data_IF_033686378807
#
_entry.id   IF_033686378807
#
_cell.length_a   1.000
_cell.length_b   1.000
_cell.length_c   1.000
_cell.angle_alpha   90.00
_cell.angle_beta   90.00
_cell.angle_gamma   90.00
#
_symmetry.space_group_name_H-M   'P 1'
#
loop_
_entity.id
_entity.type
_entity.pdbx_description
1 polymer ?
#
# COMPACT_ATOMS: atom_id res chain seq x y z
N UNK A 1 5.79 -13.05 -7.02
CA UNK A 1 5.27 -11.97 -7.89
C UNK A 1 6.44 -11.03 -8.04
N UNK A 2 5.94 -9.89 -8.29
CA UNK A 2 6.55 -8.58 -9.23
C UNK A 2 5.72 -7.95 -8.87
N UNK A 3 6.42 -6.94 -7.91
CA UNK A 3 5.33 -5.47 -6.93
C UNK A 3 5.95 -4.02 -7.26
N UNK A 4 5.30 -3.29 -7.27
CA UNK A 4 5.45 -2.05 -6.94
C UNK A 4 5.27 -1.42 -6.14
N UNK A 5 5.73 -1.15 -4.66
CA UNK A 5 5.32 -0.77 -3.32
C UNK A 5 5.43 1.20 -3.74
N UNK A 6 4.74 1.86 -3.43
CA UNK A 6 5.17 3.44 -3.72
C UNK A 6 4.98 3.43 -2.52
N UNK A 7 5.64 5.38 -2.05
CA UNK A 7 5.14 6.15 -0.95
C UNK A 7 5.01 7.39 -1.32
N UNK A 8 3.93 7.80 -0.86
CA UNK A 8 3.78 9.52 -1.02
C UNK A 8 3.16 10.15 0.13
N UNK A 9 3.33 11.56 0.42
CA UNK A 9 3.40 12.57 0.98
C UNK A 9 2.14 13.03 1.73
N UNK A 10 2.01 11.48 2.36
CA UNK A 10 0.63 11.59 3.08
C UNK A 10 1.28 10.84 4.40
N UNK A 11 0.80 11.04 5.74
CA UNK A 11 1.31 10.92 7.27
C UNK A 11 0.95 9.07 7.40
N UNK A 12 2.09 8.71 7.49
CA UNK A 12 1.41 6.70 7.78
C UNK A 12 2.84 6.04 7.11
N UNK A 13 3.83 6.31 7.66
CA UNK A 13 5.33 6.06 6.96
C UNK A 13 5.41 4.59 7.89
N UNK A 14 4.71 4.40 8.66
CA UNK A 14 4.52 2.80 9.38
C UNK A 14 3.95 2.21 8.81
N UNK A 15 2.94 2.13 8.27
CA UNK A 15 2.22 1.14 7.26
C UNK A 15 3.18 0.54 5.99
N UNK A 16 4.22 1.45 5.50
CA UNK A 16 4.90 0.90 4.57
C UNK A 16 6.38 0.47 4.86
N UNK A 17 7.00 0.57 6.31
CA UNK A 17 7.19 0.21 7.20
C UNK A 17 6.92 -1.12 7.11
N UNK A 18 5.75 -1.78 7.76
CA UNK A 18 5.48 -3.08 8.50
C UNK A 18 4.87 -3.83 7.19
N UNK A 19 4.81 -3.31 5.64
CA UNK A 19 4.02 -3.60 4.69
C UNK A 19 5.18 -4.38 4.17
N UNK A 20 6.94 -3.76 4.05
CA UNK A 20 8.14 -4.28 3.35
C UNK A 20 8.67 -5.45 4.61
N UNK A 21 8.22 -5.19 5.72
CA UNK A 21 8.71 -6.37 7.06
C UNK A 21 7.66 -7.37 7.05
N UNK A 22 6.36 -7.75 6.06
CA UNK A 22 5.52 -8.51 6.54
C UNK A 22 5.63 -8.94 4.86
N UNK A 23 6.15 -9.14 4.03
CA UNK A 23 6.24 -9.19 2.37
C UNK A 23 7.67 -9.94 2.88
N UNK A 24 8.04 -11.39 2.49
CA UNK A 24 9.05 -11.78 2.00
C UNK A 24 9.88 -11.46 0.64
N UNK A 25 10.56 -10.53 1.24
CA UNK A 25 11.10 -9.92 0.02
C UNK A 25 12.56 -10.47 -0.58
N UNK A 26 12.89 -11.82 -0.08
CA UNK A 26 13.78 -12.59 -0.55
C UNK A 26 12.81 -12.96 -1.95
N UNK A 27 11.74 -13.83 -1.89
CA UNK A 27 10.79 -15.07 -2.55
C UNK A 27 10.53 -13.47 -3.77
N UNK A 28 10.30 -12.61 -3.66
CA UNK A 28 9.27 -12.10 -4.41
C UNK A 28 10.65 -10.11 -5.43
N UNK A 29 10.26 -10.24 -6.05
CA UNK A 29 10.78 -8.89 -7.00
C UNK A 29 10.10 -7.44 -6.81
N UNK A 30 10.67 -6.31 -5.56
CA UNK A 30 9.78 -5.78 -5.39
C UNK A 30 10.72 -4.46 -5.74
N UNK A 31 9.85 -3.37 -6.40
CA UNK A 31 10.30 -2.13 -6.61
C UNK A 31 9.70 -0.91 -5.76
N UNK A 32 10.45 -0.08 -5.12
CA UNK A 32 9.95 0.77 -4.35
C UNK A 32 10.61 2.31 -4.97
N UNK A 33 8.90 3.26 -4.65
CA UNK A 33 9.54 4.76 -5.43
C UNK A 33 9.13 5.22 -3.84
N UNK A 34 9.79 6.36 -3.68
CA UNK A 34 9.10 7.06 -3.09
C UNK A 34 8.85 8.65 -3.22
N UNK A 35 8.06 9.69 -2.97
CA UNK A 35 8.18 10.72 -3.77
C UNK A 35 8.82 12.26 -2.91
N UNK A 36 9.74 12.87 -3.19
CA UNK A 36 10.31 13.55 -2.27
C UNK A 36 9.97 13.94 -1.13
N UNK A 37 8.18 14.05 -0.92
CA UNK A 37 7.64 14.64 -0.07
C UNK A 37 7.26 13.50 0.91
N UNK A 38 7.18 12.18 0.35
CA UNK A 38 7.15 10.96 1.14
C UNK A 38 8.80 10.55 2.18
N UNK A 39 10.09 10.85 1.57
CA UNK A 39 11.19 10.93 2.11
C UNK A 39 11.32 11.70 3.85
N UNK A 40 10.65 13.38 3.55
CA UNK A 40 10.28 14.20 4.54
C UNK A 40 9.68 13.76 5.43
N UNK A 41 8.57 12.74 5.53
CA UNK A 41 7.53 12.50 6.40
C UNK A 41 8.14 11.38 7.07
N UNK A 42 8.78 10.28 6.46
CA UNK A 42 9.69 9.03 6.80
C UNK A 42 10.55 9.52 8.10
N UNK A 43 11.40 10.53 7.78
CA UNK A 43 11.97 11.13 8.10
C UNK A 43 11.58 12.38 9.62
N UNK A 44 10.64 12.54 9.24
CA UNK A 44 9.53 13.02 10.66
C UNK A 44 9.15 12.26 11.38
N UNK A 45 8.47 11.14 10.96
CA UNK A 45 7.81 9.80 11.60
C UNK A 45 8.32 8.97 11.87
N UNK A 46 9.32 8.27 11.46
CA UNK A 46 10.09 7.47 11.75
C UNK A 46 11.65 7.71 12.33
N UNK A 47 12.06 7.09 13.74
CA UNK A 47 13.93 7.17 13.60
C UNK A 47 14.74 6.54 12.67
N UNK A 48 14.01 5.57 12.79
CA UNK A 48 15.13 4.59 11.27
C UNK A 48 13.82 3.79 10.52
N UNK A 49 13.61 4.54 9.36
CA UNK A 49 13.30 3.84 8.55
C UNK A 49 14.08 3.27 7.67
N UNK A 50 13.52 1.48 7.24
CA UNK A 50 14.69 0.25 6.77
C UNK A 50 14.07 -0.25 5.69
N UNK A 51 14.27 0.07 4.48
CA UNK A 51 14.26 -0.91 3.69
C UNK A 51 15.24 -1.67 3.22
N UNK A 52 14.18 -3.35 3.57
CA UNK A 52 15.01 -4.80 3.02
C UNK A 52 16.00 -4.51 2.11
N UNK A 53 17.44 -5.72 2.60
CA UNK A 53 17.88 -5.60 0.79
C UNK A 53 17.66 -5.79 -0.44
N UNK A 54 16.64 -6.59 -0.74
CA UNK A 54 15.79 -6.99 -2.04
C UNK A 54 15.26 -6.52 -1.78
N UNK A 55 14.99 -4.61 -2.28
CA UNK A 55 13.99 -4.41 -2.42
C UNK A 55 14.84 -3.52 -3.43
N UNK A 56 15.06 -3.08 -4.86
CA UNK A 56 14.79 -2.38 -5.97
C UNK A 56 14.42 -1.10 -5.32
N UNK A 57 15.07 0.26 -5.13
CA UNK A 57 14.93 1.50 -4.65
C UNK A 57 14.70 2.58 -6.06
N UNK A 58 14.16 2.75 -6.87
CA UNK A 58 14.30 3.93 -7.62
C UNK A 58 13.59 5.31 -7.68
N UNK A 59 13.61 6.11 -8.38
CA UNK A 59 13.60 7.85 -8.26
C UNK A 59 12.42 7.81 -8.81
N UNK A 60 11.58 8.52 -8.38
CA UNK A 60 10.10 9.35 -8.75
C UNK A 60 10.41 9.95 -10.70
N UNK A 61 11.53 10.57 -11.07
CA UNK A 61 11.88 10.91 -12.12
C UNK A 61 12.75 9.49 -12.81
N UNK A 62 12.26 8.41 -12.42
CA UNK A 62 13.27 7.34 -13.18
C UNK A 62 12.12 6.71 -14.43
N UNK A 63 12.20 7.00 -15.65
CA UNK A 63 11.26 6.68 -16.26
C UNK A 63 11.64 5.47 -16.97
N UNK A 64 13.26 4.74 -16.82
CA UNK A 64 13.63 3.65 -17.42
C UNK A 64 13.74 2.62 -16.83
N UNK A 65 12.92 2.80 -15.99
CA UNK A 65 12.15 1.44 -14.95
C UNK A 65 10.95 1.10 -15.69
N UNK A 66 10.82 -1.21 -15.61
CA UNK A 66 9.98 -1.54 -16.59
C UNK A 66 7.98 -1.61 -15.90
N UNK A 67 8.74 -0.82 -14.70
CA UNK A 67 6.45 -0.64 -14.56
C UNK A 67 6.17 0.35 -15.47
N UNK A 68 6.47 1.12 -15.67
CA UNK A 68 6.42 2.63 -16.38
C UNK A 68 5.59 1.71 -17.86
N UNK A 69 5.86 0.58 -18.08
CA UNK A 69 5.49 0.20 -19.75
C UNK A 69 4.20 -1.06 -19.21
N UNK A 70 3.57 -0.98 -19.44
CA UNK A 70 2.61 -2.19 -19.86
C UNK A 70 2.83 -3.47 -20.61
N UNK A 71 4.16 -3.35 -21.19
CA UNK A 71 4.62 -4.60 -21.70
C UNK A 71 5.07 -6.14 -20.42
N UNK A 72 5.77 -4.78 -19.57
CA UNK A 72 6.45 -5.64 -18.34
C UNK A 72 5.33 -5.97 -17.80
N UNK A 73 5.04 -6.91 -17.13
CA UNK A 73 3.87 -7.70 -16.40
C UNK A 73 4.48 -7.98 -14.98
N UNK A 74 3.83 -6.95 -14.42
CA UNK A 74 3.28 -6.91 -12.83
C UNK A 74 2.11 -7.23 -12.01
N UNK A 75 2.51 -7.74 -11.26
CA UNK A 75 1.06 -8.43 -10.54
C UNK A 75 0.50 -7.20 -9.34
N UNK A 76 1.03 -6.41 -8.90
CA UNK A 76 0.15 -5.60 -7.99
C UNK A 76 1.29 -4.30 -7.47
N UNK A 77 0.53 -2.78 -7.99
CA UNK A 77 0.92 -1.87 -7.52
C UNK A 77 0.53 -1.64 -5.94
N UNK A 78 1.00 -1.15 -5.28
CA UNK A 78 0.73 -0.71 -3.77
C UNK A 78 1.01 0.74 -3.57
N UNK A 79 0.34 2.20 -2.94
CA UNK A 79 0.85 3.15 -2.80
C UNK A 79 0.56 3.18 -1.08
N UNK A 80 0.90 3.06 -0.46
CA UNK A 80 1.62 2.93 1.14
C UNK A 80 2.06 4.59 1.75
N UNK A 81 2.10 4.85 2.35
CA UNK A 81 0.65 5.79 2.08
C UNK A 81 0.47 6.44 1.05
N UNK A 82 -0.71 7.09 0.93
CA UNK A 82 -1.46 7.74 -0.26
C UNK A 82 -1.73 8.94 -0.02
N UNK A 83 -0.98 10.00 -0.96
CA UNK A 83 -1.58 11.53 -0.47
C UNK A 83 -2.74 11.73 -1.61
N UNK A 84 -3.62 12.67 -0.80
CA UNK A 84 -5.07 13.26 -1.58
C UNK A 84 -4.38 13.75 -3.06
N UNK A 85 -3.13 14.45 -2.51
CA UNK A 85 -2.74 15.02 -3.91
C UNK A 85 -2.02 14.08 -4.81
N UNK A 86 -1.49 13.32 -4.38
CA UNK A 86 -1.06 11.82 -5.62
C UNK A 86 -2.40 11.03 -6.19
N UNK A 87 -3.27 11.08 -5.26
CA UNK A 87 -4.83 10.33 -5.63
C UNK A 87 -5.76 11.17 -6.64
N UNK A 88 -5.40 12.67 -6.19
CA UNK A 88 -6.22 12.99 -7.46
C UNK A 88 -5.44 13.63 -8.68
N UNK A 89 -4.00 13.49 -8.54
CA UNK A 89 -3.36 13.54 -9.97
C UNK A 89 -3.42 12.04 -11.04
N UNK A 90 -3.70 10.55 -10.12
CA UNK A 90 -3.42 9.27 -10.89
C UNK A 90 -4.99 9.36 -11.18
N UNK A 91 -6.53 10.41 -10.22
CA UNK A 91 -7.63 10.10 -10.96
C UNK A 91 -7.89 10.74 -12.20
N UNK A 92 -6.88 12.02 -12.50
CA UNK A 92 -6.91 13.20 -13.46
C UNK A 92 -5.76 12.77 -14.70
N UNK A 93 -5.01 10.95 -14.45
CA UNK A 93 -4.29 10.87 -15.47
C UNK A 93 -3.05 11.86 -15.89
N UNK A 94 -2.33 12.51 -15.09
CA UNK A 94 -1.29 13.29 -15.61
C UNK A 94 -0.19 12.03 -15.64
N UNK A 95 -0.03 12.04 -15.29
CA UNK A 95 1.15 10.53 -15.58
C UNK A 95 2.46 10.86 -15.88
N UNK A 96 3.00 12.00 -14.57
CA UNK A 96 3.71 12.98 -15.24
C UNK A 96 5.28 12.70 -14.33
N UNK A 97 5.47 11.34 -13.78
CA UNK A 97 6.43 10.93 -12.90
C UNK A 97 6.77 9.47 -13.41
N UNK A 98 7.66 8.65 -12.85
CA UNK A 98 7.22 7.23 -12.65
C UNK A 98 6.65 6.56 -12.13
N UNK A 99 6.13 7.02 -10.88
CA UNK A 99 5.13 6.68 -9.93
C UNK A 99 3.56 7.00 -10.85
N UNK A 100 3.16 7.74 -11.02
CA UNK A 100 2.02 8.24 -11.46
C UNK A 100 1.80 7.68 -12.93
N UNK A 101 3.05 7.45 -13.82
CA UNK A 101 3.01 6.64 -15.16
C UNK A 101 2.80 4.97 -14.68
N UNK A 102 3.17 4.80 -13.66
CA UNK A 102 2.85 2.91 -13.26
C UNK A 102 1.55 2.88 -12.79
N UNK A 103 1.47 4.17 -11.98
CA UNK A 103 -0.22 3.36 -11.60
C UNK A 103 -1.29 3.88 -12.87
N UNK A 104 -1.43 4.76 -13.77
CA UNK A 104 -2.10 4.52 -15.58
C UNK A 104 -1.55 3.58 -15.83
N UNK A 105 -0.88 2.75 -15.93
CA UNK A 105 -0.31 1.59 -16.88
C UNK A 105 -0.64 0.58 -15.82
N UNK A 106 -1.28 0.25 -14.53
CA UNK A 106 -1.80 -0.84 -14.02
C UNK A 106 -3.46 -0.55 -14.02
N UNK A 107 -3.65 0.82 -14.04
CA UNK A 107 -5.48 1.45 -14.58
C UNK A 107 -5.28 0.23 -15.80
N UNK A 108 -4.87 0.77 -16.99
CA UNK A 108 -5.06 0.57 -18.47
C UNK A 108 -5.00 -0.53 -18.53
N UNK A 109 -3.96 -1.55 -18.36
CA UNK A 109 -3.78 -2.80 -18.43
C UNK A 109 -4.45 -3.66 -17.20
N UNK A 110 -5.68 -3.05 -16.66
CA UNK A 110 -6.41 -3.62 -15.22
C UNK A 110 -5.79 -4.84 -14.51
N UNK A 111 -4.60 -3.89 -14.04
CA UNK A 111 -3.91 -4.88 -13.43
C UNK A 111 -4.46 -4.29 -11.67
N UNK A 112 -3.92 -4.94 -10.18
CA UNK A 112 -4.31 -5.18 -8.81
C UNK A 112 -3.87 -3.23 -8.95
N UNK A 113 -3.95 -2.10 -8.96
CA UNK A 113 -3.60 -1.11 -8.43
C UNK A 113 -4.26 -0.45 -7.08
N UNK A 114 -3.82 -0.78 -5.59
CA UNK A 114 -4.10 -0.84 -3.97
C UNK A 114 -3.73 1.11 -3.58
N UNK A 115 -4.21 1.72 -2.92
CA UNK A 115 -4.35 3.17 -3.11
C UNK A 115 -4.74 3.04 -1.31
N UNK A 116 -4.09 3.07 -0.73
CA UNK A 116 -4.00 3.46 0.76
C UNK A 116 -4.18 4.86 1.11
N UNK A 117 -5.05 5.91 0.70
CA UNK A 117 -5.03 6.63 1.29
C UNK A 117 -4.99 7.39 2.86
N UNK A 118 -4.16 8.02 3.49
CA UNK A 118 -4.33 8.72 5.11
C UNK A 118 -4.78 10.13 4.76
N UNK A 119 -5.97 10.41 5.00
CA UNK A 119 -6.46 11.72 4.78
C UNK A 119 -7.72 11.96 5.67
N UNK A 120 -7.82 13.19 6.43
CA UNK A 120 -9.72 13.35 7.35
C UNK A 120 -9.13 14.80 7.77
N UNK A 121 -10.38 15.36 7.52
CA UNK A 121 -11.99 14.99 6.93
C UNK A 121 -10.94 15.28 5.63
N UNK A 122 -12.49 14.04 5.16
CA UNK A 122 -12.39 14.64 3.49
C UNK A 122 -13.34 15.60 3.18
N UNK A 123 -12.89 16.72 1.71
CA UNK A 123 -14.04 17.01 1.27
C UNK A 123 -14.17 17.00 -0.13
N UNK A 124 -15.34 17.97 -0.86
CA UNK A 124 -15.73 17.03 -2.24
C UNK A 124 -15.21 16.59 -3.20
N UNK A 125 -14.13 16.91 -3.42
CA UNK A 125 -12.74 16.74 -4.38
C UNK A 125 -12.16 15.63 -4.13
N UNK A 126 -11.88 15.59 -2.61
CA UNK A 126 -11.40 14.35 -2.58
C UNK A 126 -11.97 13.19 -2.88
N UNK A 127 -13.29 13.08 -2.12
CA UNK A 127 -14.18 11.50 -2.68
C UNK A 127 -14.84 12.07 -4.10
N UNK A 128 -14.83 12.66 -5.07
CA UNK A 128 -14.90 12.57 -6.31
C UNK A 128 -13.76 11.82 -6.81
N UNK A 129 -12.56 12.49 -6.75
CA UNK A 129 -11.22 11.49 -6.81
C UNK A 129 -11.23 10.30 -6.37
N UNK A 130 -12.00 9.67 -5.70
CA UNK A 130 -11.98 8.31 -4.75
C UNK A 130 -13.08 7.53 -5.96
N UNK A 131 -14.26 8.37 -6.13
CA UNK A 131 -15.27 7.65 -6.99
C UNK A 131 -14.93 7.64 -8.26
N UNK A 132 -13.86 8.59 -9.10
CA UNK A 132 -12.98 8.04 -10.20
C UNK A 132 -12.27 7.47 -9.85
N UNK A 133 -11.57 6.82 -9.37
CA UNK A 133 -10.62 5.70 -8.91
C UNK A 133 -11.08 4.52 -8.99
N UNK A 134 -12.38 4.21 -8.27
CA UNK A 134 -13.20 3.31 -7.81
C UNK A 134 -13.74 2.51 -9.13
N UNK A 135 -14.40 2.93 -9.78
CA UNK A 135 -14.94 3.13 -11.52
C UNK A 135 -14.07 3.15 -12.43
N UNK A 136 -12.71 3.10 -12.28
CA UNK A 136 -11.94 3.04 -13.16
C UNK A 136 -11.01 1.70 -13.04
N UNK A 137 -11.10 1.02 -11.22
CA UNK A 137 -10.84 -0.19 -11.30
C UNK A 137 -10.00 -0.36 -10.24
N UNK A 138 -9.39 0.56 -9.31
CA UNK A 138 -8.76 0.72 -8.20
C UNK A 138 -9.00 -0.01 -7.24
N UNK A 139 -8.53 -0.31 -6.17
CA UNK A 139 -8.88 -0.48 -5.32
C UNK A 139 -8.48 0.35 -4.22
N UNK A 140 -9.17 1.19 -3.63
CA UNK A 140 -9.06 2.32 -2.52
C UNK A 140 -9.46 1.85 -0.93
N UNK A 141 -7.88 1.27 -0.51
CA UNK A 141 -8.20 0.62 0.95
C UNK A 141 -7.80 1.85 1.87
N UNK A 142 -8.41 2.74 2.53
CA UNK A 142 -8.01 4.35 3.33
C UNK A 142 -7.27 3.32 4.51
N UNK A 143 -6.58 4.21 5.30
CA UNK A 143 -5.60 3.69 6.65
C UNK A 143 -6.64 3.83 7.71
N UNK A 144 -7.82 2.73 7.76
CA UNK A 144 -8.56 2.43 9.04
C UNK A 144 -8.68 1.54 9.20
N UNK A 145 -8.09 1.47 10.75
CA UNK A 145 -7.13 0.36 11.31
C UNK A 145 -8.63 -0.58 11.91
N UNK A 146 -8.41 -1.63 12.15
CA UNK A 146 -9.86 -2.76 12.45
C UNK A 146 -9.13 -2.94 14.45
N UNK A 147 -10.35 -3.02 15.25
CA UNK A 147 -10.07 -3.21 16.63
C UNK A 147 -10.92 -4.22 16.71
N UNK A 148 -11.54 -5.31 16.40
CA UNK A 148 -12.01 -6.61 16.45
C UNK A 148 -11.28 -7.40 17.11
N UNK A 149 -9.39 -7.23 16.60
CA UNK A 149 -8.90 -8.13 17.31
C UNK A 149 -8.26 -8.02 18.69
N UNK A 150 -8.37 -6.78 19.04
CA UNK A 150 -8.12 -5.85 20.61
C UNK A 150 -6.72 -5.74 20.28
N UNK A 151 -6.21 -5.14 19.72
CA UNK A 151 -4.49 -4.68 19.19
C UNK A 151 -3.92 -3.98 20.72
N UNK A 152 -2.99 -4.64 21.33
CA UNK A 152 -2.10 -4.53 22.37
C UNK A 152 -0.99 -3.26 21.83
N UNK A 153 -0.91 -2.84 20.77
CA UNK A 153 0.14 -2.13 20.52
C UNK A 153 -0.21 -1.48 19.35
N UNK A 154 0.26 -0.03 19.06
CA UNK A 154 -0.09 0.82 18.00
C UNK A 154 0.86 0.16 16.89
N UNK A 155 1.60 -1.25 16.20
CA UNK A 155 2.08 -1.45 15.50
C UNK A 155 1.03 -2.74 15.11
N UNK A 156 0.36 -2.95 15.79
CA UNK A 156 -0.69 -4.41 16.11
C UNK A 156 -1.83 -3.76 15.38
N UNK A 157 -2.64 -2.23 15.98
CA UNK A 157 -3.19 -1.73 14.88
C UNK A 157 -3.19 -1.41 14.00
N UNK A 158 -1.50 -1.15 13.24
CA UNK A 158 -1.04 -0.42 11.88
C UNK A 158 -0.97 -2.03 11.15
N UNK A 159 -0.81 -3.43 11.72
CA UNK A 159 -0.98 -4.47 10.98
C UNK A 159 -2.26 -5.06 10.10
N UNK A 160 -3.43 -4.42 11.08
CA UNK A 160 -4.89 -4.72 10.68
C UNK A 160 -4.66 -3.97 8.91
N UNK A 161 -4.05 -2.97 8.28
CA UNK A 161 -4.75 -2.21 7.50
C UNK A 161 -3.53 -3.54 6.51
N UNK A 162 -2.14 -3.43 6.54
CA UNK A 162 -1.07 -3.90 6.08
C UNK A 162 -1.60 -6.02 6.08
N UNK A 163 -2.28 -5.91 6.98
CA UNK A 163 -2.51 -7.57 6.31
C UNK A 163 -4.16 -7.20 5.59
N UNK A 164 -4.95 -6.20 5.59
CA UNK A 164 -5.78 -6.25 3.87
C UNK A 164 -5.25 -5.86 2.68
N UNK A 165 -3.78 -4.94 2.88
CA UNK A 165 -3.00 -5.04 1.63
C UNK A 165 -2.65 -6.30 1.26
N UNK A 166 -2.17 -7.08 2.44
CA UNK A 166 -1.51 -8.26 1.67
C UNK A 166 -2.74 -9.29 1.55
N UNK A 167 -4.02 -9.27 2.10
CA UNK A 167 -5.19 -10.43 1.62
C UNK A 167 -5.29 -9.80 -0.07
N UNK A 168 -5.27 -8.94 -0.48
CA UNK A 168 -5.96 -7.80 -2.01
C UNK A 168 -4.48 -8.27 -2.75
N UNK A 169 -3.32 -8.24 -2.63
CA UNK A 169 -2.17 -9.03 -3.22
C UNK A 169 -2.47 -9.95 -3.60
N UNK A 170 -3.05 -10.64 -2.70
CA UNK A 170 -3.05 -12.68 -3.00
C UNK A 170 -1.79 -12.94 -1.84
N UNK A 171 -1.12 -12.13 -0.56
CA UNK A 171 0.04 -12.68 0.28
C UNK A 171 -0.84 -12.60 1.40
N UNK A 172 -1.62 -13.68 2.30
CA UNK A 172 -2.61 -13.43 3.11
C UNK A 172 -1.34 -13.57 4.39
N UNK A 173 -1.16 -12.92 5.78
CA UNK A 173 -0.77 -13.21 6.75
C UNK A 173 -1.08 -14.23 7.40
N UNK A 174 -0.23 -15.39 7.58
CA UNK A 174 -0.98 -16.18 8.94
C UNK A 174 -1.59 -15.56 10.05
N UNK A 175 -0.81 -14.76 10.78
CA UNK A 175 -1.00 -13.92 12.20
C UNK A 175 -2.32 -12.99 11.36
N UNK A 176 -2.97 -12.45 10.73
CA UNK A 176 -4.02 -11.77 10.03
C UNK A 176 -5.50 -12.67 11.21
N UNK A 177 -6.42 -11.56 11.85
CA UNK A 177 -6.80 -11.75 12.43
C UNK A 177 -8.32 -12.29 11.02
N UNK A 178 -8.87 -13.30 11.25
CA UNK A 178 -10.08 -13.82 10.31
C UNK A 178 -11.52 -13.77 11.12
N UNK A 179 -12.69 -13.25 10.92
CA UNK A 179 -13.50 -13.06 11.72
C UNK A 179 -14.64 -14.41 11.58
N UNK A 180 -14.60 -14.74 13.06
CA UNK A 180 -15.56 -16.42 12.70
C UNK A 180 -14.50 -17.29 12.63
N UNK A 181 -13.42 -17.84 12.39
CA UNK A 181 -12.26 -18.75 12.05
C UNK A 181 -11.88 -19.06 13.36
N UNK A 182 -12.29 -18.97 14.20
CA UNK A 182 -12.26 -19.16 15.82
C UNK A 182 -12.84 -20.57 15.53
N UNK A 183 -13.09 -21.39 15.42
CA UNK A 183 -12.92 -22.98 15.06
C UNK A 183 -11.60 -23.34 15.33
N UNK A 184 -11.03 -23.76 16.51
CA UNK A 184 -10.24 -25.05 17.14
C UNK A 184 -9.08 -24.58 18.04
N UNK A 185 -9.74 -23.75 19.42
CA UNK A 185 -8.85 -23.60 20.44
C UNK A 185 -10.84 -23.36 21.80
N UNK A 186 -11.67 -24.04 21.74
CA UNK A 186 -12.29 -24.56 22.93
C UNK A 186 -12.35 -26.03 23.41
N UNK A 187 -11.42 -26.30 23.52
CA UNK A 187 -11.31 -27.96 24.09
C UNK A 187 -10.12 -28.11 25.09
N UNK A 188 -10.55 -27.90 26.07
CA UNK A 188 -9.15 -27.56 27.36
C UNK A 188 -9.42 -26.95 28.36
N UNK A 189 -11.13 -26.66 28.93
CA UNK A 189 -11.24 -26.61 30.25
C UNK A 189 -12.27 -27.33 30.85
N UNK A 190 -12.87 -28.84 31.18
CA UNK A 190 -13.29 -29.10 32.02
C UNK A 190 -12.86 -29.87 33.87
N UNK A 191 -12.73 -29.13 34.53
CA UNK A 191 -12.95 -29.42 36.02
C UNK A 191 -13.10 -31.03 36.01
#
# INVERSE_FOLDING_TARGET
MKLVIAATGASGTIYLQRLLEQIDCAAHEIHLIMSAHAEQVAAQELEDFKIPAHVSRHSESDLSVPFVSGSARFDAMVIVPCSMATLGRIASGSSDSALLRAADVFLKERRKLILVPRETPWNLIHARNVVTLLEAGAIVLPAIPSFYSQPGSVTAVVDTVVWRILDQIGLPNPRAYRWQDQTAKTSGKKS
#
